data_IF_900682475487
#
_entry.id   IF_900682475487
#
_cell.length_a   1.000
_cell.length_b   1.000
_cell.length_c   1.000
_cell.angle_alpha   90.00
_cell.angle_beta   90.00
_cell.angle_gamma   90.00
#
_symmetry.space_group_name_H-M   'P 1'
#
loop_
_entity.id
_entity.type
_entity.pdbx_description
1 polymer ?
#
# COMPACT_ATOMS: atom_id res chain seq x y z
N UNK A 1 -21.58 14.55 -2.92
CA UNK A 1 -20.43 14.43 -2.85
C UNK A 1 -19.49 14.92 -4.49
N UNK A 2 -18.37 15.47 -4.32
CA UNK A 2 -17.90 16.19 -5.52
C UNK A 2 -16.71 14.66 -5.98
N UNK A 3 -17.00 13.73 -6.85
CA UNK A 3 -16.29 12.69 -7.34
C UNK A 3 -14.78 12.92 -7.85
N UNK A 4 -15.04 14.20 -8.30
CA UNK A 4 -14.06 14.59 -9.48
C UNK A 4 -12.47 14.98 -8.04
N UNK A 5 -13.01 15.64 -7.28
CA UNK A 5 -11.85 16.02 -5.77
C UNK A 5 -11.61 14.22 -5.30
N UNK A 6 -12.61 13.81 -5.14
CA UNK A 6 -12.21 12.50 -4.23
C UNK A 6 -11.15 11.32 -5.41
N UNK A 7 -11.53 11.60 -6.71
CA UNK A 7 -11.16 10.80 -8.06
C UNK A 7 -9.30 11.59 -7.67
N UNK A 8 -9.22 12.58 -8.07
CA UNK A 8 -8.05 13.29 -7.79
C UNK A 8 -7.39 13.29 -7.08
N UNK A 9 -7.73 13.06 -5.51
CA UNK A 9 -6.80 13.15 -4.37
C UNK A 9 -6.59 10.96 -4.01
N UNK A 10 -7.29 10.15 -4.85
CA UNK A 10 -6.99 8.56 -4.73
C UNK A 10 -5.98 8.44 -5.91
N UNK A 11 -5.98 9.26 -6.83
CA UNK A 11 -5.01 9.65 -7.80
C UNK A 11 -3.06 9.78 -7.57
N UNK A 12 -3.94 10.60 -6.71
CA UNK A 12 -2.30 11.47 -5.90
C UNK A 12 -1.84 10.34 -5.25
N UNK A 13 -2.97 9.85 -4.35
CA UNK A 13 -2.33 9.07 -3.17
C UNK A 13 -1.28 7.88 -4.08
N UNK A 14 -2.18 7.33 -5.00
CA UNK A 14 -1.83 5.82 -5.62
C UNK A 14 -0.50 6.53 -6.62
N UNK A 15 0.03 7.40 -6.75
CA UNK A 15 0.58 7.34 -7.93
C UNK A 15 1.80 7.63 -6.57
N UNK A 16 1.94 8.36 -5.75
CA UNK A 16 2.68 8.53 -4.10
C UNK A 16 3.41 7.18 -3.80
N UNK A 17 2.41 6.43 -3.48
CA UNK A 17 2.56 4.87 -3.27
C UNK A 17 3.44 3.80 -3.84
N UNK A 18 2.71 3.92 -5.58
CA UNK A 18 3.66 3.56 -6.67
C UNK A 18 5.08 4.14 -6.65
N UNK A 19 5.39 5.24 -6.43
CA UNK A 19 6.81 5.97 -6.40
C UNK A 19 7.53 5.58 -4.86
N UNK A 20 6.51 5.25 -3.90
CA UNK A 20 7.30 4.89 -2.92
C UNK A 20 7.67 3.62 -2.78
N UNK A 21 7.47 2.54 -3.72
CA UNK A 21 7.80 1.03 -4.30
C UNK A 21 9.28 1.16 -4.53
N UNK A 22 9.83 2.49 -5.10
CA UNK A 22 11.28 2.19 -5.22
C UNK A 22 12.36 1.83 -4.04
N UNK A 23 11.70 2.11 -3.15
CA UNK A 23 12.34 2.39 -1.72
C UNK A 23 12.61 0.39 -1.84
N UNK A 24 11.42 -0.33 -1.76
CA UNK A 24 11.57 -1.87 -1.80
C UNK A 24 12.73 -2.19 -2.59
N UNK A 25 12.14 -1.93 -3.87
CA UNK A 25 12.89 -2.24 -4.85
C UNK A 25 14.23 -2.15 -4.66
N UNK A 26 14.99 -0.98 -4.42
CA UNK A 26 16.14 -0.77 -4.08
C UNK A 26 16.96 -1.77 -3.09
N UNK A 27 16.17 -1.86 -2.39
CA UNK A 27 16.41 -2.59 -1.19
C UNK A 27 16.76 -4.30 -1.78
N UNK A 28 15.24 -4.49 -2.34
CA UNK A 28 15.46 -5.99 -3.09
C UNK A 28 16.17 -6.24 -3.62
N UNK A 29 17.22 -5.16 -5.03
CA UNK A 29 17.85 -5.64 -5.45
C UNK A 29 19.70 -5.55 -5.06
N UNK A 30 19.60 -4.87 -3.82
CA UNK A 30 20.86 -5.02 -2.51
C UNK A 30 21.18 -6.50 -2.67
N UNK A 31 20.10 -6.93 -2.16
CA UNK A 31 19.77 -8.60 -1.42
C UNK A 31 19.74 -9.33 -2.21
N UNK A 32 19.38 -9.09 -3.57
CA UNK A 32 19.09 -10.14 -4.55
C UNK A 32 17.82 -10.68 -4.42
N UNK A 33 16.60 -10.44 -3.73
CA UNK A 33 15.64 -10.65 -3.34
C UNK A 33 14.64 -11.26 -4.59
N UNK A 34 13.66 -12.09 -4.96
CA UNK A 34 12.78 -12.84 -5.75
C UNK A 34 11.47 -11.68 -5.80
N UNK A 35 11.85 -11.00 -5.17
CA UNK A 35 10.48 -10.13 -5.21
C UNK A 35 10.39 -8.92 -5.63
N UNK A 36 11.70 -8.57 -6.90
CA UNK A 36 12.05 -7.59 -7.21
C UNK A 36 10.64 -7.46 -7.90
N UNK A 37 10.03 -8.73 -9.08
CA UNK A 37 9.18 -8.65 -10.13
C UNK A 37 7.96 -7.99 -9.46
N UNK A 38 7.50 -8.55 -8.06
CA UNK A 38 6.07 -8.67 -7.77
C UNK A 38 6.52 -6.69 -7.33
N UNK A 39 7.26 -6.46 -6.88
CA UNK A 39 7.38 -4.64 -6.59
C UNK A 39 7.48 -3.36 -8.03
N UNK A 40 8.08 -4.30 -9.04
CA UNK A 40 7.94 -3.72 -10.44
C UNK A 40 6.54 -3.72 -11.14
N UNK A 41 5.88 -4.56 -10.58
CA UNK A 41 4.49 -4.55 -11.54
C UNK A 41 3.19 -3.78 -10.70
N UNK A 42 3.56 -3.82 -9.20
CA UNK A 42 2.72 -3.35 -8.07
C UNK A 42 2.75 -1.68 -8.48
N UNK A 43 4.63 -1.44 -8.79
CA UNK A 43 4.18 0.22 -8.69
C UNK A 43 4.04 0.69 -10.42
N UNK A 44 4.18 -0.37 -11.09
CA UNK A 44 3.73 -0.07 -12.48
C UNK A 44 2.15 0.17 -12.54
N UNK A 45 1.54 -0.47 -12.24
CA UNK A 45 0.09 -0.61 -11.83
C UNK A 45 -0.40 1.07 -11.06
N UNK A 46 -0.01 0.59 -10.24
CA UNK A 46 0.07 2.44 -8.89
C UNK A 46 0.46 3.62 -10.30
N UNK A 47 1.35 3.40 -10.61
CA UNK A 47 2.21 4.31 -11.66
C UNK A 47 0.73 4.68 -12.74
N UNK A 48 0.29 3.89 -13.56
CA UNK A 48 0.16 3.70 -14.49
C UNK A 48 -1.98 4.07 -14.44
N UNK A 49 -2.40 3.34 -13.22
CA UNK A 49 -4.02 4.02 -12.82
C UNK A 49 -3.90 5.49 -11.87
N UNK A 50 -2.76 5.29 -11.31
CA UNK A 50 -2.61 6.57 -10.57
C UNK A 50 -2.37 8.29 -11.03
N UNK A 51 -1.77 8.08 -11.95
CA UNK A 51 -1.15 9.40 -12.30
C UNK A 51 -2.23 10.11 -13.96
N UNK A 52 -2.50 9.07 -14.42
CA UNK A 52 -3.83 9.61 -14.94
C UNK A 52 -4.95 10.19 -14.55
N UNK A 53 -5.47 9.30 -13.31
CA UNK A 53 -6.36 9.75 -12.77
C UNK A 53 -6.19 11.34 -11.74
N UNK A 54 -5.06 11.27 -11.89
CA UNK A 54 -4.46 12.21 -10.82
C UNK A 54 -4.25 13.48 -11.50
N UNK A 55 -3.86 13.30 -13.41
CA UNK A 55 -3.90 14.84 -13.79
C UNK A 55 -5.22 14.93 -14.79
N UNK A 56 -5.86 14.17 -15.13
CA UNK A 56 -7.06 14.03 -16.00
C UNK A 56 -8.38 15.26 -15.04
N UNK A 57 -8.37 14.65 -13.43
CA UNK A 57 -9.10 15.17 -12.62
C UNK A 57 -8.72 16.41 -11.61
N UNK A 58 -7.81 17.03 -12.01
CA UNK A 58 -7.41 18.42 -11.93
C UNK A 58 -7.74 19.49 -11.52
N UNK A 59 -8.08 19.63 -10.47
CA UNK A 59 -9.36 20.75 -10.25
C UNK A 59 -8.96 21.76 -9.39
N UNK A 60 -9.46 23.20 -9.63
CA UNK A 60 -9.88 23.79 -8.26
C UNK A 60 -10.62 24.28 -7.59
N UNK A 61 -10.92 23.24 -6.81
CA UNK A 61 -12.56 23.57 -6.07
C UNK A 61 -12.29 23.65 -4.32
N UNK A 62 -13.35 24.30 -4.12
CA UNK A 62 -12.84 24.17 -2.25
C UNK A 62 -13.93 22.69 -1.94
N UNK A 63 -12.94 22.16 -0.87
CA UNK A 63 -13.58 20.66 -0.13
C UNK A 63 -15.13 21.65 0.66
N UNK A 64 -15.22 20.18 0.99
CA UNK A 64 -17.00 20.71 1.94
C UNK A 64 -16.23 19.47 3.28
N UNK A 65 -17.07 19.46 4.42
CA UNK A 65 -16.32 18.58 5.38
C UNK A 65 -17.22 17.38 4.72
N UNK A 66 -18.08 16.92 4.56
CA UNK A 66 -18.45 15.66 3.61
C UNK A 66 -17.55 15.26 2.91
N UNK A 67 -17.19 16.13 2.08
CA UNK A 67 -15.94 15.43 1.14
C UNK A 67 -14.79 14.86 1.75
N UNK A 68 -14.32 16.00 2.89
CA UNK A 68 -13.04 14.94 3.43
C UNK A 68 -13.28 13.90 4.29
N UNK A 69 -14.55 13.55 4.70
CA UNK A 69 -14.98 12.23 5.44
C UNK A 69 -14.93 10.85 4.57
N UNK A 70 -15.32 11.14 3.11
CA UNK A 70 -15.28 10.03 1.85
C UNK A 70 -14.18 10.29 1.35
N UNK A 71 -13.34 11.05 1.39
CA UNK A 71 -11.74 11.27 0.96
C UNK A 71 -10.55 10.36 1.91
N UNK A 72 -11.20 10.66 3.17
CA UNK A 72 -10.61 9.97 3.63
C UNK A 72 -10.83 8.26 4.33
N UNK A 73 -11.67 8.06 4.27
CA UNK A 73 -12.20 6.81 4.81
C UNK A 73 -11.88 6.01 2.60
N UNK A 74 -12.11 6.83 1.87
CA UNK A 74 -11.70 5.52 0.62
C UNK A 74 -10.32 5.62 0.89
N UNK A 75 -9.55 6.88 0.53
CA UNK A 75 -8.03 6.81 0.85
C UNK A 75 -7.33 5.31 1.91
N UNK A 76 -7.63 5.01 3.63
CA UNK A 76 -7.24 3.89 3.17
C UNK A 76 -7.54 2.49 2.55
N UNK A 77 -9.10 2.52 2.69
CA UNK A 77 -9.22 1.53 1.65
C UNK A 77 -8.56 1.10 0.11
N UNK A 78 -8.41 2.35 -0.26
CA UNK A 78 -7.18 2.24 -1.98
C UNK A 78 -5.37 2.17 -1.59
N UNK A 79 -5.30 2.65 -0.36
CA UNK A 79 -4.08 2.31 0.32
C UNK A 79 -3.64 0.84 0.82
N UNK A 80 -4.67 0.77 1.12
CA UNK A 80 -4.61 -0.90 1.66
C UNK A 80 -4.61 -2.18 0.38
N UNK A 81 -5.56 -1.74 -0.41
CA UNK A 81 -5.60 -2.59 -1.82
C UNK A 81 -4.10 -2.64 -2.39
N UNK A 82 -3.82 -1.40 -3.11
CA UNK A 82 -2.37 -1.12 -3.71
C UNK A 82 -1.26 -1.88 -2.79
N UNK A 83 -1.05 -1.14 -1.34
CA UNK A 83 -0.44 -2.01 -0.51
C UNK A 83 -0.14 -3.59 -0.71
N UNK A 84 -1.20 -4.00 -1.01
CA UNK A 84 -1.06 -5.52 -0.60
C UNK A 84 -0.99 -6.26 -2.56
N UNK A 85 -0.71 -5.53 -3.17
CA UNK A 85 -0.25 -5.83 -4.58
C UNK A 85 1.16 -6.55 -4.55
N UNK A 86 2.22 -5.95 -3.88
CA UNK A 86 3.32 -6.33 -3.72
C UNK A 86 3.74 -8.22 -2.78
N UNK A 87 2.98 -7.85 -2.08
CA UNK A 87 3.10 -8.87 -1.36
C UNK A 87 1.91 -10.17 -2.08
N UNK A 88 1.08 -9.68 -3.02
CA UNK A 88 0.65 -10.91 -3.71
C UNK A 88 1.23 -11.31 -4.93
N UNK A 89 1.73 -10.42 -5.64
CA UNK A 89 2.73 -10.35 -7.06
C UNK A 89 4.23 -11.36 -6.34
N UNK A 90 4.74 -11.09 -5.86
CA UNK A 90 5.85 -11.38 -5.05
C UNK A 90 5.76 -12.85 -4.74
N UNK A 91 4.37 -13.80 -4.44
CA UNK A 91 3.98 -14.45 -3.91
C UNK A 91 4.46 -15.12 -2.39
N UNK A 92 4.70 -13.87 -1.60
CA UNK A 92 4.87 -13.94 -0.34
C UNK A 92 3.75 -14.44 0.39
N UNK A 93 2.62 -13.60 -0.39
CA UNK A 93 1.33 -14.13 0.36
C UNK A 93 0.53 -14.15 -0.95
N UNK A 94 0.61 -16.02 -1.27
CA UNK A 94 -0.25 -15.54 -2.58
C UNK A 94 -2.15 -15.70 -2.44
N UNK A 95 -2.36 -15.43 -1.45
CA UNK A 95 -3.71 -15.15 -1.22
C UNK A 95 -4.31 -13.87 -1.26
N UNK A 96 -4.88 -13.41 -2.00
CA UNK A 96 -5.40 -11.81 -2.16
C UNK A 96 -5.90 -11.12 -0.91
N UNK A 97 -6.91 -11.83 -0.19
CA UNK A 97 -7.89 -11.74 1.05
C UNK A 97 -6.66 -11.67 1.92
N UNK A 98 -5.13 -12.36 2.14
CA UNK A 98 -4.47 -12.44 3.34
C UNK A 98 -3.51 -11.50 2.70
N UNK A 99 -3.05 -11.24 1.89
CA UNK A 99 -2.47 -10.18 1.31
C UNK A 99 -3.40 -8.82 1.94
N UNK A 100 -4.14 -8.36 1.33
CA UNK A 100 -5.37 -7.28 1.89
C UNK A 100 -5.17 -7.41 3.57
N UNK A 101 -5.68 -8.00 3.96
CA UNK A 101 -5.36 -8.12 5.42
C UNK A 101 -4.09 -7.41 6.52
N UNK A 102 -3.18 -8.24 5.36
CA UNK A 102 -1.71 -7.52 5.90
C UNK A 102 -1.47 -6.33 5.97
N UNK A 103 -1.99 -5.74 4.82
CA UNK A 103 -1.76 -4.33 4.37
C UNK A 103 -2.27 -3.46 4.87
N UNK A 104 -3.83 -3.93 5.28
CA UNK A 104 -4.84 -3.25 6.14
C UNK A 104 -4.38 -3.00 7.42
N UNK A 105 -3.92 -3.77 8.33
CA UNK A 105 -3.37 -4.12 9.60
C UNK A 105 -2.12 -2.89 9.66
N UNK A 106 -1.09 -2.98 8.49
CA UNK A 106 -0.16 -2.14 8.37
C UNK A 106 -0.39 -0.65 8.14
N UNK A 107 -1.31 -0.78 7.04
CA UNK A 107 -1.84 1.11 7.06
C UNK A 107 -2.55 1.56 8.14
N UNK A 108 -3.72 0.49 8.88
CA UNK A 108 -3.94 0.86 10.28
C UNK A 108 -3.54 1.10 11.35
N UNK A 109 -2.81 0.61 11.13
CA UNK A 109 -1.31 0.58 12.33
C UNK A 109 -1.54 -0.35 13.67
N UNK A 110 -2.45 -1.00 13.11
CA UNK A 110 -3.01 -2.54 14.09
C UNK A 110 -1.86 -3.30 14.66
N UNK A 111 -0.80 -3.76 13.61
CA UNK A 111 0.32 -4.62 14.35
C UNK A 111 -0.19 -6.25 14.02
N UNK A 112 -1.45 -6.58 13.70
CA UNK A 112 -2.36 -7.63 13.35
C UNK A 112 -1.45 -8.50 12.45
N UNK A 113 -1.09 -9.80 12.42
CA UNK A 113 -0.01 -10.62 11.29
C UNK A 113 -0.28 -11.84 11.28
N UNK A 114 -0.85 -12.20 9.94
CA UNK A 114 -0.87 -13.70 9.12
C UNK A 114 0.45 -14.17 9.05
N UNK A 115 1.58 -13.34 9.11
CA UNK A 115 3.31 -13.93 8.69
C UNK A 115 3.13 -15.11 9.71
N UNK A 116 3.21 -15.47 11.08
CA UNK A 116 3.24 -15.90 11.94
C UNK A 116 3.12 -16.98 11.96
N UNK A 117 1.35 -17.58 11.25
CA UNK A 117 0.78 -18.46 10.93
C UNK A 117 1.04 -19.23 9.72
N UNK A 118 2.28 -20.38 10.22
CA UNK A 118 2.90 -21.62 9.53
C UNK A 118 1.46 -22.62 8.87
N UNK A 119 0.23 -22.70 9.42
CA UNK A 119 -1.26 -22.78 8.44
C UNK A 119 -1.68 -22.35 7.75
N UNK A 120 -1.52 -21.42 7.49
CA UNK A 120 -1.50 -20.10 6.41
C UNK A 120 -0.83 -19.94 5.56
N UNK A 121 0.72 -20.22 5.67
CA UNK A 121 1.55 -19.94 4.73
C UNK A 121 2.59 -20.94 5.02
N UNK A 122 2.74 -22.25 4.43
CA UNK A 122 3.48 -23.23 4.76
C UNK A 122 4.90 -23.03 4.29
N UNK A 123 4.89 -22.07 3.55
CA UNK A 123 6.21 -21.82 2.60
C UNK A 123 7.24 -20.84 3.81
N UNK A 124 6.84 -20.13 5.23
CA UNK A 124 7.37 -19.74 5.72
C UNK A 124 7.47 -20.52 7.06
N UNK A 125 8.46 -21.43 6.73
CA UNK A 125 8.82 -23.19 7.88
C UNK A 125 9.89 -22.01 8.55
N UNK A 126 10.20 -21.40 8.66
CA UNK A 126 11.17 -20.75 9.27
C UNK A 126 10.88 -19.23 9.84
N UNK A 127 9.66 -19.33 9.96
CA UNK A 127 9.29 -18.10 10.37
C UNK A 127 9.44 -16.37 9.32
N UNK A 128 8.71 -15.49 10.20
CA UNK A 128 9.00 -14.13 9.20
C UNK A 128 10.30 -13.93 8.63
N UNK A 129 11.32 -14.17 8.95
CA UNK A 129 12.77 -14.28 8.84
C UNK A 129 13.42 -14.31 7.30
N UNK A 130 12.41 -15.74 6.83
CA UNK A 130 12.33 -16.37 5.35
C UNK A 130 11.60 -15.46 4.65
N UNK A 131 11.06 -14.67 4.84
CA UNK A 131 10.39 -13.29 4.29
C UNK A 131 11.61 -12.77 3.10
N UNK A 132 11.69 -12.54 1.84
CA UNK A 132 12.67 -11.18 1.60
C UNK A 132 12.68 -9.95 2.11
N UNK A 133 13.66 -9.23 1.88
CA UNK A 133 14.00 -8.63 2.90
C UNK A 133 12.77 -6.83 2.20
N UNK A 134 13.03 -6.71 0.75
CA UNK A 134 11.95 -5.81 0.35
C UNK A 134 10.38 -6.15 1.20
N UNK A 135 9.79 -7.40 0.85
CA UNK A 135 9.03 -7.81 1.81
C UNK A 135 8.79 -7.17 3.31
N UNK A 136 9.74 -7.63 3.86
CA UNK A 136 9.90 -6.91 5.39
C UNK A 136 10.02 -5.48 5.50
N UNK A 137 10.66 -4.88 4.74
CA UNK A 137 10.81 -3.37 5.12
C UNK A 137 9.75 -2.52 4.66
N UNK A 138 8.92 -3.13 3.18
CA UNK A 138 7.69 -2.68 2.98
C UNK A 138 6.20 -2.37 4.06
N UNK A 139 6.16 -4.20 4.69
CA UNK A 139 5.34 -4.27 5.89
C UNK A 139 5.42 -3.14 6.94
N UNK A 140 7.26 -2.51 7.04
CA UNK A 140 7.62 -1.48 8.70
C UNK A 140 7.02 -0.44 7.81
N UNK A 141 7.47 0.15 6.17
CA UNK A 141 7.11 1.26 5.63
C UNK A 141 5.61 1.34 5.73
N UNK A 142 4.98 0.85 5.16
CA UNK A 142 3.51 0.98 4.68
C UNK A 142 2.86 1.03 6.76
N UNK A 143 3.40 0.38 7.68
CA UNK A 143 2.63 0.34 8.76
C UNK A 143 3.54 2.46 9.42
N UNK A 144 4.33 2.45 9.01
CA UNK A 144 4.75 4.17 8.98
C UNK A 144 3.95 5.23 8.50
N UNK A 145 3.75 4.93 7.18
CA UNK A 145 3.04 5.75 6.66
C UNK A 145 1.88 5.58 7.11
N UNK A 146 1.12 4.83 7.41
CA UNK A 146 -0.27 4.88 8.00
C UNK A 146 -0.52 5.18 9.61
N UNK A 147 0.74 5.50 10.46
CA UNK A 147 0.75 6.47 11.51
C UNK A 147 0.74 7.43 11.25
N UNK A 148 2.12 8.44 10.71
CA UNK A 148 1.91 9.42 9.78
C UNK A 148 0.49 10.12 9.48
N UNK A 149 -0.55 9.22 8.70
CA UNK A 149 -1.45 9.93 8.48
C UNK A 149 -2.66 9.76 9.50
N UNK A 150 -2.75 9.24 10.32
CA UNK A 150 -3.51 9.32 11.57
C UNK A 150 -3.56 10.61 12.22
N UNK A 151 -1.96 11.13 12.35
CA UNK A 151 -1.15 11.89 13.54
C UNK A 151 -1.52 13.20 12.19
N UNK A 152 -1.48 12.90 10.92
CA UNK A 152 -2.02 14.28 10.65
C UNK A 152 -3.74 14.44 10.22
N UNK A 153 -4.37 13.31 9.93
CA UNK A 153 -5.83 13.94 10.80
C UNK A 153 -6.34 14.25 12.15
N UNK A 154 -5.48 13.82 12.87
CA UNK A 154 -5.63 14.64 14.38
C UNK A 154 -5.52 16.03 14.26
N UNK A 155 -4.48 16.44 13.19
CA UNK A 155 -3.97 17.92 13.57
C UNK A 155 -4.50 18.65 12.26
N UNK A 156 -5.16 17.97 11.64
CA UNK A 156 -6.42 18.69 10.29
C UNK A 156 -7.61 19.02 11.29
#
# INVERSE_FOLDING_TARGET
MRFKILLNILGALLTILGCSMILPILISFGYGGNDLNGFLFSSAICIIVGFPIWFITRHNKTLTNRDGFAIVTFSWVFTAIAGALPFYFSGAIPNITDAFFESMSGVTTTGSSILGNINTLPHLKNGIESLPHGILFWRSFIQRIGGMGIVVFYIA
#
